data_IF_086808818147
#
_entry.id   IF_086808818147
#
_cell.length_a   1.000
_cell.length_b   1.000
_cell.length_c   1.000
_cell.angle_alpha   90.00
_cell.angle_beta   90.00
_cell.angle_gamma   90.00
#
_symmetry.space_group_name_H-M   'P 1'
#
loop_
_entity.id
_entity.type
_entity.pdbx_description
1 polymer ?
#
# COMPACT_ATOMS: atom_id res chain seq x y z
N UNK A 1 -19.10 1.12 0.92
CA UNK A 1 -17.97 -0.21 0.93
C UNK A 1 -16.52 -0.44 1.42
N UNK A 2 -16.20 -0.86 1.94
CA UNK A 2 -14.94 -1.04 2.22
C UNK A 2 -13.90 -0.90 1.37
N UNK A 3 -13.16 -0.99 1.31
CA UNK A 3 -11.57 -1.27 -0.45
C UNK A 3 -11.38 -2.46 0.05
N UNK A 4 -12.22 -2.99 -1.18
CA UNK A 4 -11.71 -4.83 -1.36
C UNK A 4 -9.71 -4.96 -1.14
N UNK A 5 -9.21 -6.21 -0.77
CA UNK A 5 -8.22 -6.94 -0.87
C UNK A 5 -7.35 -6.28 -2.09
N UNK A 6 -6.59 -5.98 -2.94
CA UNK A 6 -5.65 -6.16 -3.71
C UNK A 6 -4.86 -6.87 -4.83
N UNK A 7 -4.97 -7.69 -5.10
CA UNK A 7 -3.77 -9.25 -5.93
C UNK A 7 -3.31 -7.78 -6.13
N UNK A 8 -1.83 -8.46 -6.01
CA UNK A 8 -0.21 -7.92 -6.81
C UNK A 8 0.44 -8.52 -6.96
N UNK A 9 0.92 -8.34 -8.35
CA UNK A 9 1.96 -9.15 -8.86
C UNK A 9 3.26 -8.76 -9.27
N UNK A 10 4.37 -8.53 -9.06
CA UNK A 10 5.75 -7.64 -9.76
C UNK A 10 6.22 -8.62 -10.64
N UNK A 11 6.39 -7.99 -11.72
CA UNK A 11 6.86 -8.52 -12.97
C UNK A 11 7.92 -8.68 -12.97
N UNK A 12 8.93 -9.52 -13.41
CA UNK A 12 10.43 -9.69 -13.12
C UNK A 12 11.30 -8.73 -14.01
N UNK A 13 10.53 -8.60 -15.33
CA UNK A 13 11.14 -7.34 -16.58
C UNK A 13 10.63 -6.03 -15.75
N UNK A 14 9.49 -5.93 -14.80
CA UNK A 14 9.24 -4.41 -14.60
C UNK A 14 9.83 -3.69 -13.51
N UNK A 15 10.70 -4.15 -12.58
CA UNK A 15 11.62 -4.20 -11.34
C UNK A 15 12.74 -4.50 -11.34
N UNK A 16 13.27 -5.17 -11.83
CA UNK A 16 14.64 -5.43 -12.01
C UNK A 16 15.62 -4.85 -12.82
N UNK A 17 16.49 -4.03 -12.09
CA UNK A 17 17.77 -3.39 -12.72
C UNK A 17 18.87 -5.36 -12.38
N UNK A 18 19.15 -5.46 -13.86
CA UNK A 18 20.27 -6.80 -13.81
C UNK A 18 20.45 -7.39 -12.57
N UNK A 19 20.88 -6.37 -11.51
CA UNK A 19 22.10 -5.97 -10.40
C UNK A 19 21.21 -6.15 -9.53
N UNK A 20 19.99 -6.47 -8.91
CA UNK A 20 19.20 -6.40 -7.46
C UNK A 20 18.20 -7.58 -7.26
N UNK A 21 18.96 -8.72 -7.19
CA UNK A 21 20.51 -8.99 -6.98
C UNK A 21 20.94 -9.89 -7.55
N UNK A 22 22.19 -10.10 -8.20
CA UNK A 22 22.52 -11.13 -9.02
C UNK A 22 22.71 -12.48 -8.13
N UNK A 23 22.02 -13.59 -8.57
CA UNK A 23 21.67 -15.10 -8.30
C UNK A 23 20.39 -15.09 -6.82
N UNK A 24 19.77 -14.08 -6.24
CA UNK A 24 18.85 -13.72 -5.13
C UNK A 24 18.17 -12.43 -5.89
N UNK A 25 17.44 -12.82 -6.90
CA UNK A 25 16.10 -11.52 -7.11
C UNK A 25 15.25 -10.93 -6.24
N UNK A 26 15.10 -10.31 -5.83
CA UNK A 26 13.75 -9.66 -4.71
C UNK A 26 13.33 -8.14 -5.52
N UNK A 27 12.30 -7.93 -5.07
CA UNK A 27 11.73 -6.67 -5.35
C UNK A 27 12.29 -5.46 -4.37
N UNK A 28 12.87 -4.64 -4.84
CA UNK A 28 12.77 -3.26 -4.23
C UNK A 28 12.17 -2.87 -3.38
N UNK A 29 12.69 -2.45 -2.13
CA UNK A 29 11.10 -1.52 -1.01
C UNK A 29 10.24 -0.78 -1.84
N UNK A 30 11.53 0.59 -2.26
CA UNK A 30 10.99 1.56 -3.27
C UNK A 30 9.20 0.86 -3.98
N UNK A 31 9.90 0.05 -4.31
CA UNK A 31 8.96 -0.93 -5.58
C UNK A 31 7.40 -1.03 -5.28
N UNK A 32 7.97 -2.09 -3.53
CA UNK A 32 6.52 -1.90 -3.11
C UNK A 32 5.57 -0.93 -2.62
N UNK A 33 6.55 -0.07 -2.51
CA UNK A 33 5.38 1.10 -1.81
C UNK A 33 5.12 1.64 -2.75
N UNK A 34 5.68 2.04 -3.90
CA UNK A 34 5.04 2.49 -4.83
C UNK A 34 3.74 1.94 -5.63
N UNK A 35 3.84 0.59 -5.18
CA UNK A 35 2.50 0.23 -5.78
C UNK A 35 1.43 -0.09 -4.35
N UNK A 36 1.93 -0.23 -3.26
CA UNK A 36 0.96 0.61 -2.89
C UNK A 36 0.69 1.56 -2.23
N UNK A 37 1.45 2.57 -2.95
CA UNK A 37 0.52 4.30 -3.31
C UNK A 37 -0.47 4.03 -4.31
N UNK A 38 0.19 3.66 -5.17
CA UNK A 38 -1.04 3.90 -6.78
C UNK A 38 -2.60 2.51 -6.00
N UNK A 39 -2.28 1.53 -5.54
CA UNK A 39 -3.22 0.64 -5.34
C UNK A 39 -4.14 1.42 -4.33
N UNK A 40 -3.52 2.67 -3.40
CA UNK A 40 -4.07 2.91 -2.35
C UNK A 40 -4.74 4.29 -3.08
N UNK A 41 -4.17 4.97 -4.17
CA UNK A 41 -5.12 5.96 -4.18
C UNK A 41 -6.47 5.84 -5.59
N UNK A 42 -6.55 4.10 -6.15
CA UNK A 42 -7.49 4.23 -6.81
C UNK A 42 -8.10 3.28 -5.78
N UNK A 43 -7.92 2.64 -4.76
CA UNK A 43 -8.84 2.44 -4.01
C UNK A 43 -9.80 3.02 -2.87
N UNK A 44 -9.62 4.28 -2.58
CA UNK A 44 -9.43 6.15 -2.00
C UNK A 44 -9.93 6.75 -2.88
N UNK A 45 -9.87 6.71 -4.12
CA UNK A 45 -10.06 7.84 -5.18
C UNK A 45 -9.32 8.99 -4.71
N UNK A 46 -7.78 9.01 -3.74
CA UNK A 46 -8.16 10.43 -2.98
C UNK A 46 -6.32 10.04 -3.22
N UNK A 47 -5.31 11.58 -3.48
CA UNK A 47 -3.67 11.30 -3.46
C UNK A 47 -3.06 11.08 -2.39
N UNK A 48 -2.40 9.89 -2.29
CA UNK A 48 -1.30 9.45 -1.23
C UNK A 48 -0.50 11.30 -0.90
N UNK A 49 -0.64 11.21 0.44
CA UNK A 49 0.29 12.52 0.21
C UNK A 49 1.61 11.79 1.13
N UNK A 50 1.63 11.37 1.94
CA UNK A 50 3.01 10.64 2.63
C UNK A 50 2.65 9.14 2.68
N UNK A 51 4.04 8.60 2.81
CA UNK A 51 3.94 7.19 3.56
C UNK A 51 4.49 7.45 4.97
N UNK A 52 3.81 7.39 5.98
CA UNK A 52 4.57 7.29 7.40
C UNK A 52 5.03 6.46 8.26
N UNK A 53 4.65 5.18 7.73
CA UNK A 53 5.63 4.19 8.34
C UNK A 53 5.24 3.38 7.31
N UNK A 54 6.64 2.43 7.42
CA UNK A 54 6.83 1.15 6.39
C UNK A 54 7.55 0.17 6.74
N UNK A 55 7.78 -1.03 7.02
CA UNK A 55 8.14 -2.08 7.57
C UNK A 55 7.98 -3.50 7.11
N UNK A 56 9.30 -3.72 6.19
CA UNK A 56 9.56 -5.19 5.45
C UNK A 56 10.50 -6.08 6.55
N UNK A 57 9.11 -6.83 6.40
CA UNK A 57 9.35 -8.26 6.97
C UNK A 57 9.89 -9.19 6.66
N UNK A 58 9.46 -9.97 5.31
CA UNK A 58 10.11 -10.29 4.24
C UNK A 58 10.54 -9.91 3.00
N UNK A 59 11.60 -10.51 2.16
CA UNK A 59 11.75 -10.69 0.79
C UNK A 59 10.53 -11.09 -0.25
N UNK A 60 10.01 -9.94 -1.04
CA UNK A 60 9.15 -10.18 -2.40
C UNK A 60 10.11 -10.83 -3.44
N UNK A 61 9.38 -12.46 -3.93
CA UNK A 61 10.42 -12.39 -5.01
C UNK A 61 9.60 -12.07 -6.42
N UNK A 62 10.09 -12.02 -7.32
CA UNK A 62 9.44 -11.52 -8.83
C UNK A 62 8.75 -12.66 -9.23
N UNK A 63 7.77 -12.45 -10.07
CA UNK A 63 6.32 -12.68 -10.02
C UNK A 63 5.58 -13.85 -8.96
N UNK A 64 6.07 -13.67 -7.71
CA UNK A 64 5.66 -13.86 -6.35
C UNK A 64 4.09 -13.22 -6.00
N UNK A 65 3.17 -14.21 -6.09
CA UNK A 65 1.95 -13.41 -6.24
C UNK A 65 1.41 -12.91 -4.35
N UNK A 66 1.22 -11.60 -4.38
CA UNK A 66 0.80 -11.09 -3.03
C UNK A 66 -0.80 -10.65 -3.20
N UNK A 67 -1.31 -9.69 -1.87
CA UNK A 67 -2.37 -9.52 -1.91
C UNK A 67 -2.42 -8.60 -0.89
N UNK A 68 -2.46 -7.18 -0.97
CA UNK A 68 -2.68 -5.98 0.17
C UNK A 68 -3.85 -5.67 0.64
N UNK A 69 -3.89 -5.54 2.00
CA UNK A 69 -4.81 -5.30 2.85
C UNK A 69 -4.85 -3.79 3.43
N UNK A 70 -6.12 -3.29 3.77
CA UNK A 70 -6.50 -2.21 4.02
C UNK A 70 -7.33 -2.14 5.52
N UNK A 71 -6.80 -1.56 6.62
CA UNK A 71 -7.42 -0.82 7.65
C UNK A 71 -7.59 0.88 7.63
N UNK A 72 -8.92 1.04 7.66
CA UNK A 72 -9.49 2.37 8.39
C UNK A 72 -9.40 2.68 9.53
N UNK A 73 -8.91 3.66 10.17
CA UNK A 73 -9.67 4.28 11.57
C UNK A 73 -11.01 3.75 12.02
N UNK A 74 -11.06 3.10 13.17
CA UNK A 74 -12.20 2.83 13.30
C UNK A 74 -13.16 3.60 13.43
N UNK A 75 -14.38 3.45 14.25
CA UNK A 75 -15.56 4.77 13.83
C UNK A 75 -15.15 5.47 15.12
N UNK A 76 -14.60 5.17 15.81
CA UNK A 76 -14.20 5.99 17.32
C UNK A 76 -13.13 7.32 16.93
N UNK A 77 -12.64 7.21 15.52
CA UNK A 77 -11.66 8.39 15.71
C UNK A 77 -12.69 8.90 14.30
N UNK A 78 -13.59 8.74 14.27
CA UNK A 78 -13.79 9.49 12.97
C UNK A 78 -15.02 10.55 13.78
N UNK A 79 -15.96 9.93 14.96
CA UNK A 79 -16.75 10.95 15.85
C UNK A 79 -16.22 12.05 16.81
N UNK A 80 -15.58 12.56 15.98
CA UNK A 80 -15.16 14.09 16.40
C UNK A 80 -15.48 15.46 15.88
N UNK A 81 -16.67 14.92 15.46
CA UNK A 81 -17.77 16.09 14.39
C UNK A 81 -17.14 17.41 14.72
N UNK A 82 -16.30 17.78 13.20
CA UNK A 82 -15.84 19.28 12.71
C UNK A 82 -15.43 18.39 10.96
N UNK A 83 -16.23 18.98 10.32
CA UNK A 83 -16.35 18.91 8.40
C UNK A 83 -15.56 17.62 8.41
N UNK A 84 -16.00 16.21 8.23
CA UNK A 84 -15.68 14.85 7.90
C UNK A 84 -15.17 15.47 5.70
N UNK A 85 -14.61 16.70 5.56
CA UNK A 85 -14.17 16.78 4.34
C UNK A 85 -13.10 17.25 4.32
N UNK A 86 -11.97 17.89 5.23
CA UNK A 86 -11.03 18.61 5.62
C UNK A 86 -10.14 18.21 5.78
N UNK A 87 -10.07 16.74 6.55
CA UNK A 87 -8.57 16.09 6.89
C UNK A 87 -7.91 15.21 6.32
N UNK A 88 -6.79 15.42 5.93
CA UNK A 88 -6.05 13.83 5.73
C UNK A 88 -6.42 12.38 6.49
N UNK A 89 -6.31 11.65 5.83
CA UNK A 89 -7.04 10.37 6.42
C UNK A 89 -5.40 9.65 6.07
N UNK A 90 -5.58 9.21 7.98
CA UNK A 90 -4.33 7.67 7.79
C UNK A 90 -5.11 6.60 7.56
N UNK A 91 -4.50 5.59 6.64
CA UNK A 91 -4.76 4.04 6.42
C UNK A 91 -3.79 3.65 6.83
N UNK A 92 -4.16 2.48 7.53
CA UNK A 92 -2.58 1.20 7.38
C UNK A 92 -3.11 0.18 5.94
N UNK A 93 -2.04 -0.16 6.18
CA UNK A 93 -1.73 -1.13 5.26
C UNK A 93 -0.99 -2.82 5.35
N UNK A 94 -1.27 -3.88 5.17
CA UNK A 94 -0.31 -5.22 4.73
C UNK A 94 -0.35 -5.68 3.74
N UNK A 95 0.92 -5.69 3.20
CA UNK A 95 1.12 -6.93 1.47
C UNK A 95 1.41 -8.29 2.58
N UNK A 96 0.94 -9.23 2.35
CA UNK A 96 0.56 -11.05 2.27
C UNK A 96 1.03 -11.54 1.31
N UNK A 97 2.07 -12.98 1.59
CA UNK A 97 1.24 -13.92 0.39
C UNK A 97 0.22 -13.87 0.16
N UNK A 98 -0.01 -14.17 -1.31
CA UNK A 98 -1.19 -14.87 -1.44
C UNK A 98 -2.12 -15.84 -1.75
N UNK A 99 -0.64 -16.89 -1.14
CA UNK A 99 -0.82 -18.47 -0.69
C UNK A 99 -1.47 -18.72 0.50
N UNK A 100 -2.82 -19.95 0.70
CA UNK A 100 -3.58 -20.20 1.36
C UNK A 100 -4.64 -19.87 2.02
N UNK A 101 -5.83 -19.92 1.90
CA UNK A 101 -6.71 -19.26 2.69
C UNK A 101 -6.80 -18.73 4.03
N UNK A 102 -6.03 -19.45 4.88
CA UNK A 102 -5.42 -19.39 6.17
C UNK A 102 -4.63 -17.95 6.61
N UNK A 103 -4.73 -17.27 5.73
CA UNK A 103 -3.56 -16.08 5.89
C UNK A 103 -2.22 -15.70 5.27
N UNK A 104 -2.32 -16.17 4.30
CA UNK A 104 -0.30 -15.97 3.66
C UNK A 104 0.61 -15.37 4.98
N UNK A 105 1.36 -15.44 4.48
CA UNK A 105 2.70 -14.89 5.53
C UNK A 105 2.77 -12.87 5.25
N UNK A 106 3.01 -12.20 6.30
CA UNK A 106 3.05 -10.93 6.25
C UNK A 106 4.32 -10.81 5.81
N UNK A 107 4.42 -9.93 4.25
CA UNK A 107 5.67 -9.62 3.70
C UNK A 107 5.85 -8.19 4.44
N UNK A 108 4.79 -7.19 4.22
CA UNK A 108 5.15 -5.89 4.34
C UNK A 108 3.97 -5.66 5.41
N UNK A 109 4.35 -4.15 5.80
CA UNK A 109 2.94 -3.35 6.43
C UNK A 109 3.76 -1.94 6.91
N UNK A 110 2.60 -1.02 6.49
CA UNK A 110 3.09 0.09 7.05
C UNK A 110 1.33 0.86 7.38
N UNK A 111 1.58 2.45 7.50
CA UNK A 111 0.41 3.15 7.17
C UNK A 111 1.09 4.50 5.90
N UNK A 112 -0.17 5.20 5.68
CA UNK A 112 -0.66 5.85 4.63
C UNK A 112 -1.30 7.16 4.98
N UNK A 113 -0.39 8.33 4.68
CA UNK A 113 -1.98 9.84 4.91
C UNK A 113 -2.32 10.10 3.59
N UNK A 114 -3.87 10.13 3.31
CA UNK A 114 -4.60 10.12 2.13
C UNK A 114 -4.92 11.83 1.98
N UNK A 115 -5.04 12.35 1.28
CA UNK A 115 -5.68 13.41 1.22
C UNK A 115 -7.20 13.31 1.38
N UNK A 116 -8.00 14.52 1.81
CA UNK A 116 -9.27 14.71 2.28
C UNK A 116 -9.99 15.01 1.00
N UNK A 117 -11.71 14.21 1.43
CA UNK A 117 -12.28 13.92 -0.12
C UNK A 117 -12.52 15.30 -0.78
N UNK A 118 -11.88 15.17 -2.36
CA UNK A 118 -12.27 16.80 -3.28
C UNK A 118 -10.84 17.24 -3.22
N UNK A 119 -9.56 16.68 -2.47
CA UNK A 119 -8.79 17.88 -3.26
C UNK A 119 -7.87 17.19 -3.99
N UNK A 120 -8.07 17.78 -5.27
CA UNK A 120 -7.92 18.10 -6.43
C UNK A 120 -6.05 18.28 -6.37
N UNK A 121 -5.41 17.21 -6.99
CA UNK A 121 -3.79 16.80 -6.61
C UNK A 121 -2.92 18.46 -6.96
N UNK A 122 -2.21 18.79 -6.05
CA UNK A 122 -1.14 19.49 -6.32
C UNK A 122 -0.43 18.83 -6.56
N UNK A 123 0.38 18.41 -7.96
CA UNK A 123 1.55 17.57 -7.63
C UNK A 123 2.97 18.41 -7.60
N UNK A 124 3.09 18.08 -6.18
CA UNK A 124 4.89 18.11 -5.79
C UNK A 124 5.44 17.66 -6.82
N UNK A 125 6.24 18.29 -7.67
CA UNK A 125 7.69 17.32 -8.70
C UNK A 125 8.50 17.70 -7.63
#
# INVERSE_FOLDING_TARGET
MPPQPVDMRFAPAAFMREDHFPGAPCVPGSCLLEAVRRAAEQAFARPVLEVTQARFRRFVRPGQACRLYWKLPGPAAVMSGAAEAALPVRVSWQLREAADPSGGARLAEGELRLAAAGAKGAACV
#
